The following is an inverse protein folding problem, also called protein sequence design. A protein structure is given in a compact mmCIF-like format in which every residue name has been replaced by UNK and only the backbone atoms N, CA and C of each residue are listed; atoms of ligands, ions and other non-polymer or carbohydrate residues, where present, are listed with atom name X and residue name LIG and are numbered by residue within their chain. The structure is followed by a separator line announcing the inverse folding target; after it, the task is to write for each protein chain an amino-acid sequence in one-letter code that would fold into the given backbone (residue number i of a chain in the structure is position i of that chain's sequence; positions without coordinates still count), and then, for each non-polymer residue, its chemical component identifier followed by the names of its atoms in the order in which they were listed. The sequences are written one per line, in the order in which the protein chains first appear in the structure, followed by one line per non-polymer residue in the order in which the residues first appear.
data_IF_059884300248
#
_entry.id   IF_059884300248
#
_cell.length_a   1.000
_cell.length_b   1.000
_cell.length_c   1.000
_cell.angle_alpha   90.00
_cell.angle_beta   90.00
_cell.angle_gamma   90.00
#
_symmetry.space_group_name_H-M   'P 1'
#
loop_
_entity.id
_entity.type
_entity.pdbx_description
1 polymer ?
#
# COMPACT_ATOMS: atom_id res chain seq x y z
N UNK A 1 -13.88 33.02 -9.86
CA UNK A 1 -14.29 32.15 -8.65
C UNK A 1 -15.03 30.91 -9.37
N UNK A 2 -14.53 29.87 -9.61
CA UNK A 2 -14.01 28.34 -10.26
C UNK A 2 -15.17 27.77 -9.95
N UNK A 3 -16.30 27.28 -9.77
CA UNK A 3 -17.06 26.10 -9.00
C UNK A 3 -16.41 24.72 -9.31
N UNK A 4 -15.91 24.54 -8.48
CA UNK A 4 -15.47 22.91 -8.46
C UNK A 4 -16.86 22.10 -8.23
N UNK A 5 -16.89 21.88 -9.55
CA UNK A 5 -18.36 20.67 -9.54
C UNK A 5 -17.89 19.43 -8.81
N UNK A 6 -18.48 19.55 -7.53
CA UNK A 6 -18.74 18.37 -6.77
C UNK A 6 -19.19 17.09 -7.48
N UNK A 7 -18.55 16.22 -8.41
CA UNK A 7 -18.99 15.13 -8.89
C UNK A 7 -19.67 14.20 -7.74
N UNK A 8 -21.40 14.12 -7.92
CA UNK A 8 -21.55 13.29 -6.91
C UNK A 8 -21.22 12.18 -6.83
N UNK A 9 -20.98 11.15 -5.96
CA UNK A 9 -20.56 9.80 -6.29
C UNK A 9 -21.36 8.87 -6.80
N UNK A 10 -22.27 9.48 -7.01
CA UNK A 10 -24.02 8.57 -6.67
C UNK A 10 -24.30 8.12 -8.37
N UNK A 11 -23.54 8.39 -9.63
CA UNK A 11 -23.79 7.79 -10.99
C UNK A 11 -22.28 7.51 -11.68
N UNK A 12 -21.12 7.07 -10.96
CA UNK A 12 -20.15 6.25 -11.80
C UNK A 12 -20.26 5.13 -12.37
N UNK A 13 -20.75 4.87 -13.59
CA UNK A 13 -21.03 3.73 -14.36
C UNK A 13 -19.69 2.41 -14.04
N UNK A 14 -19.94 1.42 -14.02
CA UNK A 14 -18.85 0.59 -14.04
C UNK A 14 -17.61 0.90 -15.03
N UNK A 15 -17.83 1.25 -16.19
CA UNK A 15 -16.68 1.86 -17.29
C UNK A 15 -15.83 2.85 -16.46
N UNK A 16 -16.83 3.73 -15.92
CA UNK A 16 -15.91 5.17 -15.58
C UNK A 16 -15.18 4.46 -13.91
N UNK A 17 -15.64 3.84 -13.33
CA UNK A 17 -14.91 3.12 -12.06
C UNK A 17 -13.49 2.77 -13.16
N UNK A 18 -13.27 2.07 -14.03
CA UNK A 18 -12.02 1.32 -14.30
C UNK A 18 -11.20 2.58 -14.64
N UNK A 19 -11.77 3.61 -15.45
CA UNK A 19 -10.63 4.18 -15.53
C UNK A 19 -10.52 5.38 -14.69
N UNK A 20 -11.03 5.95 -13.54
CA UNK A 20 -10.60 6.18 -11.84
C UNK A 20 -10.12 5.37 -11.46
N UNK A 21 -9.96 4.31 -11.39
CA UNK A 21 -8.92 3.30 -10.91
C UNK A 21 -7.36 3.37 -11.67
N UNK A 22 -7.78 4.07 -12.51
CA UNK A 22 -5.99 3.69 -13.86
C UNK A 22 -5.96 5.36 -13.63
N UNK A 23 -6.46 6.45 -13.51
CA UNK A 23 -5.76 7.66 -12.71
C UNK A 23 -4.96 7.80 -11.93
N UNK A 24 -6.40 7.11 -10.77
CA UNK A 24 -5.90 7.26 -9.10
C UNK A 24 -4.67 6.55 -9.44
N UNK A 25 -3.96 5.40 -9.90
CA UNK A 25 -2.39 4.93 -9.75
C UNK A 25 -1.39 5.31 -10.37
N UNK A 26 -2.15 6.36 -11.81
CA UNK A 26 -1.52 7.18 -12.21
C UNK A 26 -0.97 8.46 -11.06
N UNK A 27 -1.67 9.24 -10.79
CA UNK A 27 -1.89 9.92 -9.65
C UNK A 27 -0.90 9.75 -8.63
N UNK A 28 -1.22 8.72 -7.98
CA UNK A 28 -0.38 7.62 -7.02
C UNK A 28 1.37 8.02 -7.32
N UNK A 29 1.32 7.12 -8.72
CA UNK A 29 2.74 6.76 -8.83
C UNK A 29 3.56 8.57 -8.88
N UNK A 30 2.99 9.39 -9.04
CA UNK A 30 3.58 10.85 -9.08
C UNK A 30 3.86 11.23 -8.21
N UNK A 31 2.94 10.50 -7.09
CA UNK A 31 3.19 11.67 -5.76
C UNK A 31 4.21 10.71 -5.33
N UNK A 32 4.06 9.57 -5.34
CA UNK A 32 5.18 8.49 -4.34
C UNK A 32 6.55 8.41 -5.11
N UNK A 33 7.05 9.26 -6.15
CA UNK A 33 7.77 9.16 -6.71
C UNK A 33 8.63 7.73 -7.14
N UNK A 34 7.82 7.31 -7.46
CA UNK A 34 7.74 5.42 -7.44
C UNK A 34 8.62 5.41 -8.65
N UNK A 35 9.52 4.34 -9.37
CA UNK A 35 10.44 4.20 -10.45
C UNK A 35 9.23 3.19 -11.40
N UNK A 36 8.07 3.60 -11.41
CA UNK A 36 7.25 2.76 -12.29
C UNK A 36 7.13 3.23 -13.94
N UNK A 37 6.61 1.85 -14.40
CA UNK A 37 6.78 2.22 -15.65
C UNK A 37 5.37 3.15 -16.16
N UNK A 38 5.69 4.50 -16.52
CA UNK A 38 4.64 5.38 -16.84
C UNK A 38 3.61 5.16 -17.94
N UNK A 39 4.76 4.34 -18.98
CA UNK A 39 4.35 3.62 -20.15
C UNK A 39 3.25 2.63 -20.54
N UNK A 40 3.95 1.56 -18.99
CA UNK A 40 2.39 0.82 -19.03
C UNK A 40 1.17 1.27 -18.54
N UNK A 41 0.87 2.51 -17.68
CA UNK A 41 -0.25 2.85 -17.04
C UNK A 41 -0.71 3.63 -18.37
N UNK A 42 -0.22 4.44 -18.59
CA UNK A 42 -0.85 5.11 -19.69
C UNK A 42 -1.39 4.05 -21.38
N UNK A 43 -0.38 3.11 -21.63
CA UNK A 43 -1.33 2.22 -22.01
C UNK A 43 -2.19 1.62 -21.62
N UNK A 44 -2.31 1.30 -20.77
CA UNK A 44 -3.84 0.66 -19.61
C UNK A 44 -4.75 1.54 -19.89
N UNK A 45 -4.38 2.16 -19.49
CA UNK A 45 -5.55 3.46 -19.78
C UNK A 45 -6.08 4.13 -21.16
N UNK A 46 -5.30 3.73 -22.04
CA UNK A 46 -5.28 3.87 -23.42
C UNK A 46 -6.43 2.49 -23.89
N UNK A 47 -5.89 1.31 -23.54
CA UNK A 47 -6.99 0.36 -23.66
C UNK A 47 -7.97 0.18 -23.09
N UNK A 48 -8.24 0.73 -21.71
CA UNK A 48 -9.64 0.86 -20.80
C UNK A 48 -10.57 1.34 -21.93
N UNK A 49 -9.95 2.70 -22.38
CA UNK A 49 -10.98 3.81 -23.23
C UNK A 49 -10.96 3.08 -24.21
N UNK A 50 -10.74 2.22 -24.62
CA UNK A 50 -10.67 1.69 -25.81
C UNK A 50 -11.70 0.82 -25.75
N UNK A 51 -12.10 0.23 -24.79
CA UNK A 51 -12.81 -1.60 -24.56
C UNK A 51 -14.05 -0.76 -24.22
N UNK A 52 -14.08 0.34 -23.20
CA UNK A 52 -15.19 1.39 -22.57
C UNK A 52 -16.29 1.96 -24.11
N UNK A 53 -15.21 2.64 -25.17
CA UNK A 53 -15.86 3.03 -26.41
C UNK A 53 -16.39 1.76 -27.28
N UNK A 54 -15.83 0.52 -27.26
CA UNK A 54 -15.96 -0.34 -27.76
C UNK A 54 -17.49 -1.20 -27.53
N UNK A 55 -17.54 -1.13 -26.50
CA UNK A 55 -18.97 -1.60 -25.61
C UNK A 55 -20.27 -0.75 -25.33
N UNK A 56 -19.51 1.17 -25.52
CA UNK A 56 -20.49 1.84 -24.77
C UNK A 56 -21.12 3.04 -26.16
N UNK A 57 -20.13 2.81 -26.81
CA UNK A 57 -20.14 3.38 -28.22
C UNK A 57 -18.85 4.56 -28.13
N UNK A 58 -18.70 5.44 -29.35
CA UNK A 58 -17.45 6.58 -29.38
C UNK A 58 -17.42 7.54 -28.62
N UNK A 59 -18.98 7.79 -28.09
CA UNK A 59 -19.31 8.98 -27.80
C UNK A 59 -19.29 9.13 -26.49
N UNK A 60 -19.10 7.43 -25.16
CA UNK A 60 -18.91 7.25 -23.93
C UNK A 60 -18.59 8.25 -23.17
N UNK A 61 -17.08 8.73 -23.72
CA UNK A 61 -16.55 8.92 -23.06
C UNK A 61 -15.67 10.32 -23.73
N UNK A 62 -16.12 11.35 -23.69
CA UNK A 62 -15.65 12.76 -24.06
C UNK A 62 -13.58 12.67 -23.79
N UNK A 63 -13.21 13.34 -24.16
CA UNK A 63 -11.63 13.90 -23.57
C UNK A 63 -11.67 14.81 -22.10
N UNK A 64 -12.79 15.87 -22.25
CA UNK A 64 -13.53 16.61 -21.29
C UNK A 64 -13.82 15.61 -19.55
N UNK A 65 -14.71 14.45 -20.16
CA UNK A 65 -14.79 14.00 -18.90
C UNK A 65 -13.27 13.13 -18.48
N UNK A 66 -12.19 12.53 -19.19
CA UNK A 66 -11.15 11.87 -18.74
C UNK A 66 -10.48 13.45 -18.05
N UNK A 67 -10.15 14.12 -18.23
CA UNK A 67 -9.40 15.37 -17.53
C UNK A 67 -10.31 15.45 -16.44
N UNK A 68 -11.41 15.50 -16.11
CA UNK A 68 -12.39 15.75 -15.21
C UNK A 68 -12.27 14.66 -14.47
N UNK A 69 -11.90 13.29 -14.78
CA UNK A 69 -11.83 12.39 -13.56
C UNK A 69 -10.72 12.37 -13.33
N UNK A 70 -9.54 12.69 -14.16
CA UNK A 70 -8.11 12.46 -13.59
C UNK A 70 -7.98 13.92 -12.46
N UNK A 71 -8.50 15.20 -12.56
CA UNK A 71 -8.53 16.18 -11.38
C UNK A 71 -9.31 15.39 -10.17
N UNK A 72 -10.83 15.02 -10.40
CA UNK A 72 -11.12 14.61 -9.45
C UNK A 72 -10.15 13.12 -8.55
N UNK A 73 -9.38 12.77 -9.42
CA UNK A 73 -8.58 12.04 -8.54
C UNK A 73 -7.30 12.69 -7.58
N UNK A 74 -6.79 13.21 -8.84
CA UNK A 74 -5.28 13.81 -8.48
C UNK A 74 -5.97 14.54 -7.20
N UNK A 75 -6.78 15.49 -7.01
CA UNK A 75 -7.32 16.05 -5.51
C UNK A 75 -7.57 14.97 -4.69
N UNK A 76 -7.77 13.63 -4.93
CA UNK A 76 -7.83 13.02 -3.60
C UNK A 76 -7.13 12.15 -3.44
N UNK A 77 -5.88 12.03 -3.92
CA UNK A 77 -4.81 11.37 -4.25
C UNK A 77 -4.09 12.73 -3.02
N UNK A 78 -3.64 14.18 -3.45
CA UNK A 78 -3.20 15.18 -2.97
C UNK A 78 -3.87 15.24 -0.86
N UNK A 79 -5.04 15.27 -0.94
CA UNK A 79 -5.79 15.14 0.30
C UNK A 79 -5.64 14.28 0.94
N UNK A 80 -5.41 13.06 0.38
CA UNK A 80 -5.02 11.71 1.20
C UNK A 80 -3.62 11.77 1.62
N UNK A 81 -2.80 12.08 0.54
CA UNK A 81 -1.60 12.40 1.13
C UNK A 81 -1.10 13.00 2.34
N UNK A 82 -1.71 14.78 1.91
CA UNK A 82 -1.70 15.39 3.47
C UNK A 82 -2.22 15.13 4.65
N UNK A 83 -3.70 14.22 4.66
CA UNK A 83 -4.38 13.29 5.36
C UNK A 83 -3.35 12.16 6.09
N UNK A 84 -2.50 11.51 5.19
CA UNK A 84 -1.38 10.88 5.75
C UNK A 84 -0.50 11.34 6.50
N UNK A 85 -0.02 12.76 6.16
CA UNK A 85 1.24 13.19 6.52
C UNK A 85 0.73 13.87 8.28
N UNK A 86 -0.06 14.24 7.96
CA UNK A 86 -0.63 14.49 9.72
C UNK A 86 -1.12 13.49 10.88
N UNK A 87 -1.80 12.76 10.21
CA UNK A 87 -1.93 11.77 10.81
C UNK A 87 -1.36 10.61 10.94
N UNK A 88 -0.16 10.23 10.15
CA UNK A 88 0.88 9.27 10.93
C UNK A 88 1.63 9.12 11.65
N UNK A 89 2.17 10.45 12.23
CA UNK A 89 2.85 10.70 13.52
C UNK A 89 2.29 10.04 14.55
N UNK A 90 0.80 10.56 14.32
CA UNK A 90 -0.62 10.61 15.92
C UNK A 90 -0.70 9.16 15.52
N UNK A 91 -0.92 8.25 14.94
CA UNK A 91 -1.28 6.88 14.25
C UNK A 91 -0.15 6.24 15.24
N UNK A 92 1.23 6.38 14.98
CA UNK A 92 2.36 5.69 15.19
C UNK A 92 2.93 6.19 16.70
N UNK A 93 2.19 7.15 17.63
CA UNK A 93 2.42 7.72 18.44
C UNK A 93 1.24 6.44 19.36
N UNK A 94 -0.18 6.46 19.04
CA UNK A 94 -0.87 5.64 19.37
C UNK A 94 -0.84 4.73 19.22
N UNK A 95 0.05 3.78 18.29
CA UNK A 95 0.61 2.57 18.29
C UNK A 95 1.20 2.14 19.10
N UNK A 96 2.54 3.21 19.36
CA UNK A 96 3.45 2.90 20.39
C UNK A 96 2.98 2.76 21.72
N UNK A 97 2.17 3.57 22.38
CA UNK A 97 1.67 3.67 23.43
C UNK A 97 0.50 2.79 23.95
N UNK A 98 -0.34 1.81 22.86
CA UNK A 98 -1.01 0.93 23.02
C UNK A 98 -0.19 -0.56 22.79
N UNK A 99 0.67 -0.30 22.62
CA UNK A 99 1.69 -1.54 22.80
C UNK A 99 1.35 -2.70 21.50
N UNK A 100 1.29 -1.77 20.39
CA UNK A 100 0.39 -2.30 18.76
C UNK A 100 1.57 -2.21 17.78
N UNK A 101 3.03 -1.82 18.38
CA UNK A 101 3.82 -1.44 17.40
C UNK A 101 4.79 -2.48 17.67
N UNK A 102 4.65 -3.70 16.56
CA UNK A 102 6.02 -4.13 16.13
C UNK A 102 5.95 -3.83 14.61
N UNK A 103 7.08 -3.34 14.50
CA UNK A 103 7.48 -2.51 13.29
C UNK A 103 7.55 -3.36 12.15
N UNK A 104 6.62 -3.08 10.85
CA UNK A 104 7.00 -3.80 10.12
C UNK A 104 7.87 -3.06 9.28
N UNK A 105 8.40 -1.73 9.56
CA UNK A 105 9.50 -0.93 8.94
C UNK A 105 11.08 -1.11 9.37
N UNK A 106 11.84 -1.92 8.80
CA UNK A 106 13.30 -1.81 9.31
C UNK A 106 14.07 -0.42 8.56
N UNK A 107 14.40 0.87 8.76
CA UNK A 107 14.40 1.64 8.68
C UNK A 107 13.78 2.73 8.69
N UNK A 108 13.00 3.40 9.81
CA UNK A 108 12.09 4.78 10.56
C UNK A 108 13.32 5.22 11.59
N UNK A 109 14.38 5.02 11.75
CA UNK A 109 14.42 6.01 13.22
C UNK A 109 14.18 6.95 13.13
N UNK A 110 13.51 7.95 13.82
CA UNK A 110 12.85 9.12 14.08
C UNK A 110 14.22 9.69 14.13
N UNK A 111 14.43 11.35 13.77
CA UNK A 111 15.39 11.86 13.81
C UNK A 111 15.09 12.77 15.38
N UNK A 112 16.23 12.23 16.19
CA UNK A 112 16.20 12.19 17.56
C UNK A 112 17.04 13.44 17.59
N UNK A 113 16.60 14.72 17.71
CA UNK A 113 16.86 16.37 18.35
C UNK A 113 18.36 16.03 19.51
N UNK A 114 19.06 16.48 19.12
CA UNK A 114 20.39 16.21 20.27
C UNK A 114 21.41 17.08 19.93
N UNK A 115 22.18 17.63 20.13
CA UNK A 115 22.76 18.87 19.55
C UNK A 115 24.44 18.95 18.96
N UNK A 116 24.95 19.66 18.39
CA UNK A 116 25.82 20.12 17.94
C UNK A 116 27.45 19.16 18.18
N UNK A 117 28.29 18.56 17.16
CA UNK A 117 29.60 18.78 17.62
C UNK A 117 29.96 19.79 16.44
N UNK A 118 31.10 20.61 17.04
CA UNK A 118 31.93 21.17 15.93
C UNK A 118 33.26 20.18 15.56
N UNK A 119 34.39 20.51 14.65
CA UNK A 119 34.73 19.65 13.81
C UNK A 119 36.00 19.02 13.94
N UNK A 120 36.19 16.97 13.71
CA UNK A 120 37.48 17.03 13.63
C UNK A 120 37.54 16.30 12.18
N UNK A 121 38.52 16.67 11.50
CA UNK A 121 39.60 15.53 10.56
C UNK A 121 39.44 14.11 10.16
N UNK A 122 38.68 14.08 9.24
CA UNK A 122 39.12 12.38 8.52
C UNK A 122 40.99 12.53 8.25
N UNK A 123 41.42 11.02 7.98
CA UNK A 123 40.85 10.60 6.64
C UNK A 123 41.35 9.03 6.85
N UNK A 124 40.25 8.37 5.83
CA UNK A 124 40.98 6.84 4.90
C UNK A 124 40.86 5.54 5.49
N UNK A 125 40.56 4.95 4.66
CA UNK A 125 40.57 3.51 3.92
C UNK A 125 39.44 2.40 4.52
N UNK A 126 38.49 2.18 3.59
CA UNK A 126 37.92 1.04 3.57
C UNK A 126 38.90 -0.38 2.69
N UNK A 127 38.82 -1.36 2.36
CA UNK A 127 37.65 -2.65 2.64
C UNK A 127 38.31 -3.82 2.78
N UNK A 128 37.68 -5.18 2.98
CA UNK A 128 37.45 -6.55 2.31
C UNK A 128 36.82 -7.11 3.17
N UNK A 129 36.67 -8.05 2.10
CA UNK A 129 35.37 -9.15 2.89
C UNK A 129 35.70 -10.70 3.07
N UNK A 130 34.31 -11.17 3.74
CA UNK A 130 33.90 -12.44 3.82
C UNK A 130 34.18 -13.42 4.44
N UNK A 131 33.17 -14.40 5.09
CA UNK A 131 33.28 -15.65 4.82
C UNK A 131 32.05 -16.24 5.58
N UNK A 132 31.24 -16.49 5.55
CA UNK A 132 30.37 -17.48 6.13
C UNK A 132 30.84 -18.66 5.37
N UNK A 133 30.15 -20.15 6.64
CA UNK A 133 29.22 -20.86 6.44
C UNK A 133 27.99 -21.21 7.59
N UNK A 134 27.25 -21.40 7.89
CA UNK A 134 25.95 -22.70 8.32
C UNK A 134 25.98 -22.31 9.93
N UNK A 135 24.48 -23.26 10.37
CA UNK A 135 23.52 -22.42 10.75
C UNK A 135 23.42 -23.20 11.91
N UNK A 136 23.36 -22.31 13.13
CA UNK A 136 22.34 -22.83 14.65
C UNK A 136 21.58 -21.83 14.43
N UNK A 137 20.19 -22.78 14.59
CA UNK A 137 18.93 -22.26 14.31
C UNK A 137 18.90 -21.78 15.35
N UNK A 138 18.27 -20.58 15.48
CA UNK A 138 17.79 -20.35 17.03
C UNK A 138 16.22 -20.30 17.11
N UNK A 139 15.74 -20.64 17.96
CA UNK A 139 14.09 -21.01 18.38
C UNK A 139 13.66 -19.64 18.63
N UNK A 140 13.49 -18.95 17.95
CA UNK A 140 12.67 -18.05 17.35
C UNK A 140 11.17 -17.85 17.92
N UNK A 141 10.17 -16.81 17.99
CA UNK A 141 9.00 -16.56 18.17
C UNK A 141 8.35 -17.04 17.62
N UNK A 142 7.51 -17.94 17.44
CA UNK A 142 6.40 -18.77 16.80
C UNK A 142 5.93 -17.97 15.80
N UNK A 143 6.05 -17.94 14.53
CA UNK A 143 5.33 -17.54 13.24
C UNK A 143 4.02 -17.22 13.43
N UNK A 144 3.13 -16.57 12.63
CA UNK A 144 2.08 -16.52 12.63
C UNK A 144 1.68 -17.41 11.75
N UNK A 145 2.05 -18.34 11.32
CA UNK A 145 2.20 -19.58 10.32
C UNK A 145 1.97 -20.56 11.32
N UNK A 146 2.91 -20.61 11.97
CA UNK A 146 3.16 -21.76 12.84
C UNK A 146 1.98 -21.93 13.99
N UNK A 147 1.27 -20.88 14.47
CA UNK A 147 0.40 -20.30 15.09
C UNK A 147 -0.88 -20.84 14.18
N UNK A 148 -1.37 -20.69 13.13
CA UNK A 148 -1.93 -20.65 12.10
C UNK A 148 -2.29 -22.38 12.30
N UNK A 149 -1.04 -23.03 11.98
CA UNK A 149 -0.98 -24.33 11.53
C UNK A 149 -1.60 -25.10 12.83
N UNK A 150 -0.82 -24.48 13.64
CA UNK A 150 -1.11 -25.31 15.42
C UNK A 150 -2.92 -25.23 15.52
N UNK A 151 -3.47 -24.08 15.13
CA UNK A 151 -4.87 -24.01 15.25
C UNK A 151 -5.75 -24.62 14.11
N UNK A 152 -5.82 -25.31 13.14
CA UNK A 152 -5.82 -25.68 12.02
C UNK A 152 -5.76 -27.62 12.13
N UNK A 153 -4.78 -27.20 12.89
CA UNK A 153 -4.16 -29.04 13.92
C UNK A 153 -5.02 -29.22 14.88
N UNK A 154 -5.55 -28.05 15.87
CA UNK A 154 -6.31 -28.58 16.80
C UNK A 154 -7.91 -28.58 16.24
N UNK A 155 -8.33 -28.01 15.22
CA UNK A 155 -9.52 -28.35 14.45
C UNK A 155 -9.96 -29.46 14.48
N UNK A 156 -8.79 -30.39 13.66
CA UNK A 156 -8.74 -31.47 12.77
C UNK A 156 -8.97 -32.93 14.26
N UNK A 157 -8.53 -31.80 15.64
CA UNK A 157 -8.27 -33.12 16.71
C UNK A 157 -10.10 -33.15 17.20
N UNK A 158 -10.27 -32.17 17.15
CA UNK A 158 -11.77 -31.81 17.68
C UNK A 158 -12.62 -32.00 17.00
N UNK A 159 -12.47 -32.40 15.59
CA UNK A 159 -13.52 -33.27 14.95
C UNK A 159 -13.73 -34.47 14.62
N UNK A 160 -12.34 -35.31 14.88
CA UNK A 160 -12.17 -36.40 15.12
C UNK A 160 -12.68 -36.82 16.98
N UNK A 161 -12.82 -36.38 17.60
CA UNK A 161 -13.42 -36.58 19.21
C UNK A 161 -14.59 -36.15 19.15
N UNK A 162 -15.65 -35.46 18.33
CA UNK A 162 -16.85 -35.46 17.69
C UNK A 162 -18.05 -36.36 17.57
N UNK A 163 -16.85 -37.71 17.40
CA UNK A 163 -17.68 -38.53 16.74
C UNK A 163 -17.40 -40.20 17.72
N UNK A 164 -18.16 -40.22 19.03
CA UNK A 164 -19.06 -41.11 19.15
C UNK A 164 -20.60 -41.87 19.09
N UNK A 165 -20.47 -42.65 18.26
CA UNK A 165 -21.35 -43.18 18.35
C UNK A 165 -22.62 -43.12 17.10
N UNK A 166 -22.61 -43.60 15.70
CA UNK A 166 -23.55 -43.98 14.93
C UNK A 166 -23.81 -45.48 15.74
N UNK A 167 -24.28 -46.24 16.04
CA UNK A 167 -24.64 -47.35 15.88
C UNK A 167 -26.25 -48.01 17.27
N UNK A 168 -26.75 -47.74 16.59
CA UNK A 168 -28.16 -48.40 17.57
C UNK A 168 -29.19 -48.01 17.37
#
# INVERSE_FOLDING_TARGET
MTAVSAIPFAQIDAPRIELARLCRQICLNIETSAPADHHALDRDLAEALATVRAAHGPDSIHENDLLDLYRAEQLRVTDAALLAELLAPKLAAFLRNHGLSSSPFPGFTPPSAAPFPAPQSAPARSPLSASSPLPAAPAGPLGIADLLDGMLEQDRRDERTRRPGARR
#
